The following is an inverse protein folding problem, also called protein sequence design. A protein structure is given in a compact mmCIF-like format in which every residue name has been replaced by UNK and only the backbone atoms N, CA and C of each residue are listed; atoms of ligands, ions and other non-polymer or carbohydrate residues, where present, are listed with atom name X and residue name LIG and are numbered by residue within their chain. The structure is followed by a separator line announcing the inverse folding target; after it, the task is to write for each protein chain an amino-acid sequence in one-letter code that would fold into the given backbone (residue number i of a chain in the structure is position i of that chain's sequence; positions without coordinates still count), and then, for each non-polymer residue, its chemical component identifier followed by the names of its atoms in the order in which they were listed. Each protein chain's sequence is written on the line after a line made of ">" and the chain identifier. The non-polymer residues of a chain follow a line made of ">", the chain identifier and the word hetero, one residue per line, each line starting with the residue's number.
data_IF_183978305874
#
_entry.id   IF_183978305874
#
_cell.length_a   1.000
_cell.length_b   1.000
_cell.length_c   1.000
_cell.angle_alpha   90.00
_cell.angle_beta   90.00
_cell.angle_gamma   90.00
#
_symmetry.space_group_name_H-M   'P 1'
#
loop_
_entity.id
_entity.type
_entity.pdbx_description
1 polymer ?
#
# COMPACT_ATOMS: atom_id res chain seq x y z
N UNK A 1 -17.56 -15.83 24.47
CA UNK A 1 -16.55 -15.86 25.67
C UNK A 1 -15.04 -15.19 25.42
N UNK A 2 -15.14 -14.43 24.93
CA UNK A 2 -13.80 -14.01 24.70
C UNK A 2 -12.82 -13.56 26.07
N UNK A 3 -11.11 -14.70 25.25
CA UNK A 3 -10.19 -14.03 26.44
C UNK A 3 -10.68 -12.69 27.35
N UNK A 4 -9.93 -13.20 28.72
CA UNK A 4 -10.27 -12.05 29.60
C UNK A 4 -9.28 -10.76 28.99
N UNK A 5 -8.17 -11.20 28.31
CA UNK A 5 -7.45 -10.34 27.76
C UNK A 5 -7.96 -9.01 26.85
N UNK A 6 -9.06 -9.30 26.21
CA UNK A 6 -9.65 -8.56 25.17
C UNK A 6 -10.45 -7.80 25.91
N UNK A 7 -10.94 -7.94 27.47
CA UNK A 7 -11.92 -7.03 28.06
C UNK A 7 -10.53 -6.12 28.82
N UNK A 8 -9.24 -6.44 28.76
CA UNK A 8 -8.90 -5.53 29.92
C UNK A 8 -8.48 -3.70 28.86
N UNK A 9 -9.14 -3.03 30.32
CA UNK A 9 -9.45 -1.44 29.49
C UNK A 9 -7.91 -1.38 28.97
N UNK A 10 -8.03 -0.51 27.64
CA UNK A 10 -6.50 -0.47 27.24
C UNK A 10 -6.53 1.39 27.42
N UNK A 11 -5.59 1.15 27.65
CA UNK A 11 -4.40 2.96 27.91
C UNK A 11 -3.95 2.51 26.39
N UNK A 12 -3.97 3.91 25.53
CA UNK A 12 -3.73 4.39 24.44
C UNK A 12 -2.35 4.67 25.03
N UNK A 13 -0.87 3.97 25.63
CA UNK A 13 0.29 4.58 26.02
C UNK A 13 1.45 4.63 24.99
N UNK A 14 1.14 4.32 23.73
CA UNK A 14 2.35 4.26 22.72
C UNK A 14 2.79 5.28 21.75
N UNK A 15 1.22 6.33 21.71
CA UNK A 15 1.78 7.20 20.45
C UNK A 15 1.04 9.02 21.53
N UNK A 16 1.98 9.69 21.36
CA UNK A 16 1.41 11.11 21.92
C UNK A 16 0.41 11.35 20.71
N UNK A 17 -0.66 12.30 21.15
CA UNK A 17 -1.57 12.61 20.21
C UNK A 17 -0.64 13.63 19.28
N UNK A 18 0.32 14.44 19.49
CA UNK A 18 0.68 15.59 18.73
C UNK A 18 2.04 14.86 17.62
N UNK A 19 2.62 13.27 17.54
CA UNK A 19 3.22 13.11 17.11
C UNK A 19 2.38 12.33 15.57
N UNK A 20 1.34 12.29 16.04
CA UNK A 20 0.48 12.19 14.14
C UNK A 20 -0.55 13.15 14.21
N UNK A 21 -0.68 14.35 14.74
CA UNK A 21 -1.16 15.24 14.81
C UNK A 21 -1.00 16.05 13.45
N UNK A 22 -0.16 16.07 12.99
CA UNK A 22 0.19 16.71 11.33
C UNK A 22 0.73 15.69 10.11
N UNK A 23 -0.63 14.62 10.60
CA UNK A 23 -1.07 13.62 9.44
C UNK A 23 -1.41 14.44 8.11
N UNK A 24 -0.33 14.86 7.15
CA UNK A 24 -0.49 15.41 6.32
C UNK A 24 -1.58 14.50 4.96
N UNK A 25 -1.65 13.44 4.97
CA UNK A 25 -1.92 12.44 4.09
C UNK A 25 -4.27 12.41 4.37
N UNK A 26 -4.17 12.63 5.91
CA UNK A 26 -5.86 12.49 6.15
C UNK A 26 -6.29 14.04 5.98
N UNK A 27 -5.60 14.65 5.02
CA UNK A 27 -6.06 15.99 4.50
C UNK A 27 -5.87 16.28 3.01
N UNK A 28 -4.96 15.06 2.31
CA UNK A 28 -4.62 14.68 0.99
C UNK A 28 -6.21 14.62 0.36
N UNK A 29 -6.29 15.59 -0.66
CA UNK A 29 -7.17 15.49 -2.14
C UNK A 29 -7.02 14.18 -2.23
N UNK A 30 -8.20 13.22 -2.62
CA UNK A 30 -7.67 11.99 -3.59
C UNK A 30 -7.61 12.61 -5.15
N UNK A 31 -6.51 11.87 -5.72
CA UNK A 31 -5.79 11.65 -6.64
C UNK A 31 -5.87 10.54 -7.30
N UNK A 32 -7.18 10.30 -8.67
CA UNK A 32 -7.58 9.14 -9.24
C UNK A 32 -6.72 9.01 -10.61
N UNK A 33 -5.78 8.01 -11.09
CA UNK A 33 -5.01 7.50 -11.53
C UNK A 33 -5.39 6.73 -12.56
N UNK A 34 -5.70 6.68 -13.95
CA UNK A 34 -5.75 5.33 -14.42
C UNK A 34 -4.47 4.60 -15.32
N UNK A 35 -3.96 3.71 -15.10
CA UNK A 35 -2.74 2.96 -16.01
C UNK A 35 -3.28 2.62 -17.61
N UNK A 36 -2.46 3.68 -18.03
CA UNK A 36 -2.27 3.21 -19.33
C UNK A 36 -2.43 2.00 -19.86
N UNK A 37 -2.56 1.57 -21.20
CA UNK A 37 -2.03 0.37 -21.33
C UNK A 37 -0.98 -0.98 -21.44
N UNK A 38 -0.90 -1.91 -21.25
CA UNK A 38 -0.18 -2.80 -20.95
C UNK A 38 1.36 -2.56 -22.00
N UNK A 39 0.49 -2.12 -23.18
CA UNK A 39 1.65 -2.08 -24.30
C UNK A 39 2.21 -0.65 -24.29
N UNK A 40 1.74 0.33 -23.82
CA UNK A 40 2.40 1.00 -23.59
C UNK A 40 3.46 1.36 -22.21
N UNK A 41 2.77 0.62 -20.92
CA UNK A 41 4.03 -0.01 -19.86
C UNK A 41 5.42 -0.69 -20.58
N UNK A 42 4.79 -1.61 -21.34
CA UNK A 42 6.07 -2.36 -22.18
C UNK A 42 7.42 -1.40 -22.82
N UNK A 43 6.78 -0.10 -23.10
CA UNK A 43 7.94 0.76 -23.46
C UNK A 43 8.83 1.49 -22.73
N UNK A 44 8.00 1.84 -21.23
CA UNK A 44 8.57 2.48 -19.99
C UNK A 44 9.22 1.59 -19.13
N UNK A 45 8.82 0.65 -18.45
CA UNK A 45 9.27 -0.40 -17.80
C UNK A 45 10.73 -0.66 -18.03
N UNK A 46 11.43 -1.15 -16.99
CA UNK A 46 12.61 -1.82 -17.30
C UNK A 46 12.57 -3.02 -18.08
N UNK A 47 13.28 -3.03 -19.41
CA UNK A 47 13.24 -4.43 -20.33
C UNK A 47 14.24 -5.59 -19.70
N UNK A 48 13.64 -6.85 -19.11
CA UNK A 48 14.43 -7.21 -18.66
C UNK A 48 15.29 -8.23 -20.10
N UNK A 49 16.68 -8.39 -19.68
CA UNK A 49 17.41 -8.99 -20.80
C UNK A 49 18.37 -10.13 -20.35
N UNK A 50 17.97 -11.42 -20.34
CA UNK A 50 18.39 -12.75 -19.84
C UNK A 50 18.82 -13.87 -20.91
N UNK A 51 19.79 -14.02 -21.42
CA UNK A 51 19.95 -14.97 -22.45
C UNK A 51 19.86 -16.47 -22.69
N UNK A 52 18.83 -16.95 -23.08
CA UNK A 52 18.22 -18.50 -23.54
C UNK A 52 17.12 -18.62 -21.99
N UNK A 53 17.13 -17.61 -21.07
CA UNK A 53 15.31 -17.56 -20.39
C UNK A 53 14.25 -16.87 -20.76
N UNK A 54 13.50 -17.22 -21.82
CA UNK A 54 12.54 -16.95 -22.72
C UNK A 54 11.33 -16.86 -21.36
N UNK A 55 11.05 -17.92 -20.81
CA UNK A 55 10.13 -18.31 -20.00
C UNK A 55 10.13 -17.09 -18.78
N UNK A 56 11.29 -17.52 -17.76
CA UNK A 56 11.14 -16.44 -17.31
C UNK A 56 11.08 -14.63 -17.68
N UNK A 57 11.64 -14.18 -18.67
CA UNK A 57 11.11 -13.13 -18.86
C UNK A 57 10.10 -12.86 -19.28
N UNK A 58 9.12 -13.57 -20.28
CA UNK A 58 7.80 -13.80 -20.36
C UNK A 58 6.97 -13.85 -19.14
N UNK A 59 7.19 -14.83 -17.43
CA UNK A 59 6.63 -14.48 -16.42
C UNK A 59 6.65 -13.11 -15.83
N UNK A 60 8.01 -12.19 -16.05
CA UNK A 60 8.65 -10.89 -15.84
C UNK A 60 7.52 -10.38 -16.31
N UNK A 61 7.00 -9.76 -18.02
CA UNK A 61 6.18 -9.08 -18.07
C UNK A 61 4.36 -9.71 -17.79
N UNK A 62 4.65 -11.29 -17.25
CA UNK A 62 2.87 -11.58 -17.04
C UNK A 62 2.81 -10.83 -15.33
N UNK A 63 4.28 -10.73 -14.75
CA UNK A 63 3.73 -10.39 -13.58
C UNK A 63 3.26 -8.68 -13.25
N UNK A 64 4.02 -7.70 -14.39
CA UNK A 64 3.78 -6.69 -14.70
C UNK A 64 2.08 -6.53 -14.80
N UNK A 65 2.09 -7.16 -16.55
CA UNK A 65 0.01 -7.50 -16.79
C UNK A 65 -0.54 -7.79 -15.60
N UNK A 66 -0.42 -8.91 -14.86
CA UNK A 66 -1.33 -8.92 -13.22
C UNK A 66 -1.20 -7.48 -12.38
N UNK A 67 -0.54 -6.91 -12.43
CA UNK A 67 -0.01 -6.53 -11.42
C UNK A 67 -0.53 -4.88 -11.56
N UNK A 68 -0.52 -4.48 -13.58
CA UNK A 68 -2.07 -2.94 -14.01
C UNK A 68 -3.06 -3.26 -14.17
N UNK A 69 -3.28 -4.90 -13.71
CA UNK A 69 -4.83 -5.01 -14.05
C UNK A 69 -5.57 -4.84 -12.74
N UNK A 70 -4.15 -4.92 -11.58
CA UNK A 70 -4.99 -4.80 -9.94
C UNK A 70 -5.24 -3.87 -9.28
N UNK A 71 -4.52 -2.37 -10.50
CA UNK A 71 -4.98 -0.99 -9.83
C UNK A 71 -6.38 -1.01 -9.40
N UNK A 72 -6.81 -0.57 -8.57
CA UNK A 72 -8.39 0.17 -8.47
C UNK A 72 -8.34 1.40 -7.44
N UNK A 73 -9.50 2.09 -8.57
CA UNK A 73 -9.39 3.41 -8.16
C UNK A 73 -9.94 3.61 -6.28
N UNK A 74 -10.08 4.39 -5.67
CA UNK A 74 -10.82 5.19 -4.20
C UNK A 74 -12.07 5.28 -4.38
N UNK A 75 -12.86 4.55 -4.07
CA UNK A 75 -14.24 4.88 -3.88
C UNK A 75 -14.61 6.36 -3.20
N UNK A 76 -15.26 6.96 -3.63
CA UNK A 76 -15.65 8.35 -3.40
C UNK A 76 -15.54 9.12 -1.74
N UNK A 77 -16.55 7.82 -1.21
CA UNK A 77 -16.56 8.00 0.54
C UNK A 77 -15.19 7.23 1.75
N UNK A 78 -14.50 6.24 0.78
CA UNK A 78 -13.41 5.82 1.57
C UNK A 78 -12.78 6.19 2.37
N UNK A 79 -12.43 7.20 2.49
CA UNK A 79 -11.10 8.32 2.91
C UNK A 79 -9.77 7.74 1.93
N UNK A 80 -9.95 6.79 1.67
CA UNK A 80 -8.03 6.76 -0.02
C UNK A 80 -8.09 8.07 -0.78
N UNK A 81 -6.98 7.96 -0.43
CA UNK A 81 -6.18 9.81 -1.25
C UNK A 81 -5.61 9.37 -2.42
N UNK A 82 -5.40 7.65 -3.20
CA UNK A 82 -4.84 7.67 -4.16
C UNK A 82 -5.41 6.33 -4.87
N UNK A 83 -5.11 6.24 -6.41
CA UNK A 83 -5.55 5.03 -7.12
C UNK A 83 -4.49 4.00 -6.13
N UNK A 84 -4.71 2.68 -6.08
CA UNK A 84 -3.90 1.79 -5.63
C UNK A 84 -3.97 0.50 -6.38
N UNK A 85 -2.60 -0.15 -6.04
CA UNK A 85 -2.57 -1.72 -6.28
C UNK A 85 -3.10 -2.63 -5.51
N UNK A 86 -4.34 -3.53 -5.97
CA UNK A 86 -4.79 -4.56 -4.72
C UNK A 86 -4.09 -5.78 -4.88
N UNK A 87 -4.22 -6.64 -3.86
CA UNK A 87 -3.68 -8.33 -4.40
C UNK A 87 -4.88 -8.99 -4.73
N UNK A 88 -5.09 -8.97 -5.82
CA UNK A 88 -5.74 -9.54 -6.73
C UNK A 88 -7.52 -9.71 -6.37
N UNK A 89 -8.10 -10.19 -5.45
CA UNK A 89 -9.11 -10.59 -5.46
C UNK A 89 -10.28 -9.76 -4.81
N UNK A 90 -10.32 -8.69 -3.96
CA UNK A 90 -11.16 -7.89 -3.53
C UNK A 90 -10.28 -6.37 -3.62
N UNK A 91 -11.03 -5.51 -3.45
CA UNK A 91 -10.93 -4.24 -3.47
C UNK A 91 -9.75 -4.01 -2.39
N UNK A 92 -9.93 -4.79 -0.96
CA UNK A 92 -8.99 -4.17 0.30
C UNK A 92 -8.08 -3.90 -0.10
N UNK A 93 -6.92 -3.19 0.85
CA UNK A 93 -5.80 -3.24 0.96
C UNK A 93 -4.81 -3.94 2.03
N UNK A 94 -3.65 -4.51 1.56
CA UNK A 94 -3.45 -5.21 2.79
C UNK A 94 -2.02 -4.92 3.37
N UNK A 95 -1.57 -4.56 4.54
CA UNK A 95 -0.32 -3.73 4.79
C UNK A 95 0.55 -4.48 4.24
N UNK A 96 0.92 -6.06 4.70
CA UNK A 96 1.81 -6.85 4.19
C UNK A 96 2.13 -7.07 2.48
N UNK A 97 1.17 -7.56 1.85
CA UNK A 97 0.83 -7.76 0.59
C UNK A 97 1.44 -6.53 -0.42
N UNK A 98 0.37 -5.22 0.45
CA UNK A 98 0.93 -4.10 -1.04
C UNK A 98 2.38 -3.46 -0.61
N UNK A 99 2.68 -3.66 0.82
CA UNK A 99 4.62 -3.40 0.76
C UNK A 99 5.05 -4.06 -0.07
N UNK A 100 5.67 -5.46 -0.07
CA UNK A 100 6.09 -6.08 -0.82
C UNK A 100 5.65 -5.80 -2.46
N UNK A 101 4.14 -5.51 -2.41
CA UNK A 101 3.90 -5.08 -3.88
C UNK A 101 4.63 -4.23 -4.47
N UNK A 102 5.04 -2.73 -3.60
CA UNK A 102 5.25 -1.76 -3.99
C UNK A 102 6.89 -2.19 -4.31
N UNK A 103 7.41 -3.09 -3.20
CA UNK A 103 9.03 -3.25 -3.53
C UNK A 103 8.96 -3.07 -4.86
N UNK A 104 8.13 -4.45 -5.47
CA UNK A 104 8.61 -4.91 -7.11
C UNK A 104 8.05 -3.63 -7.92
N UNK A 105 6.94 -2.91 -7.79
CA UNK A 105 5.96 -1.86 -8.53
C UNK A 105 6.75 -0.50 -8.58
N UNK A 106 7.74 -0.25 -7.10
CA UNK A 106 8.64 0.97 -7.31
C UNK A 106 9.37 1.02 -8.80
N UNK A 107 9.92 -0.21 -9.09
CA UNK A 107 11.04 0.18 -10.76
C UNK A 107 9.58 0.59 -11.87
N UNK A 108 8.33 0.94 -11.97
CA UNK A 108 7.47 1.19 -13.00
C UNK A 108 7.28 2.85 -12.76
N UNK A 109 7.93 3.27 -12.06
CA UNK A 109 6.91 4.80 -11.37
C UNK A 109 7.52 5.85 -12.50
N UNK A 110 8.06 5.30 -13.54
CA UNK A 110 7.59 6.29 -14.60
C UNK A 110 6.49 5.95 -15.31
N UNK A 111 5.59 4.89 -15.21
CA UNK A 111 4.77 4.37 -15.70
C UNK A 111 3.27 4.96 -15.28
N UNK A 112 3.25 4.45 -13.97
CA UNK A 112 2.22 4.40 -12.79
C UNK A 112 3.04 4.71 -11.06
N UNK A 113 2.48 5.79 -10.17
CA UNK A 113 2.55 5.67 -9.21
C UNK A 113 2.42 4.90 -8.30
N UNK A 114 3.02 3.65 -8.52
CA UNK A 114 2.29 2.53 -7.09
C UNK A 114 2.52 2.56 -6.09
N UNK A 115 3.67 3.32 -5.86
CA UNK A 115 3.91 3.89 -4.07
C UNK A 115 3.19 4.62 -3.65
N UNK A 116 2.48 5.16 -4.12
CA UNK A 116 1.24 5.95 -3.84
C UNK A 116 0.06 5.25 -3.17
N UNK A 117 0.14 3.46 -3.38
CA UNK A 117 -0.60 2.75 -2.59
C UNK A 117 -0.27 2.79 -1.84
N UNK A 118 0.34 3.09 -0.60
CA UNK A 118 0.71 3.59 0.67
C UNK A 118 0.23 4.22 1.62
N UNK A 119 0.08 5.57 0.39
CA UNK A 119 -0.77 7.00 1.25
C UNK A 119 -1.93 6.53 1.34
N UNK A 120 -2.56 5.34 1.13
CA UNK A 120 -4.35 5.19 1.79
C UNK A 120 -4.02 4.17 3.10
N UNK A 121 -3.19 3.70 3.37
CA UNK A 121 -3.07 3.51 4.33
C UNK A 121 -2.22 4.67 5.89
N UNK A 122 -1.75 5.65 5.09
CA UNK A 122 -1.44 7.00 5.62
C UNK A 122 -2.25 7.24 6.09
N UNK A 123 -3.46 7.83 5.25
CA UNK A 123 -4.81 8.48 5.12
C UNK A 123 -5.80 8.19 6.30
N UNK A 124 -5.66 6.58 6.44
CA UNK A 124 -6.16 6.04 7.16
C UNK A 124 -5.83 5.49 8.78
N UNK A 125 -4.81 6.22 9.11
CA UNK A 125 -3.95 6.07 10.46
C UNK A 125 -4.76 6.60 11.13
N UNK A 126 -4.88 5.78 12.56
CA UNK A 126 -5.91 6.75 13.62
C UNK A 126 -5.24 7.74 14.69
N UNK A 127 -5.51 8.89 15.02
CA UNK A 127 -5.03 9.33 15.82
C UNK A 127 -3.98 9.17 17.00
N UNK A 128 -3.80 7.59 17.27
CA UNK A 128 -3.27 7.05 18.39
C UNK A 128 -1.94 6.59 17.65
N UNK A 129 -1.86 6.43 16.51
CA UNK A 129 -0.90 5.76 15.53
C UNK A 129 -1.40 4.47 14.74
N UNK A 130 -2.18 4.14 15.11
CA UNK A 130 -2.76 2.55 14.91
C UNK A 130 -2.92 2.85 13.06
N UNK A 131 -2.66 1.84 12.14
CA UNK A 131 -2.94 1.60 11.17
C UNK A 131 -3.50 0.53 10.93
N UNK A 132 -4.47 -0.18 10.61
CA UNK A 132 -5.54 -1.60 10.13
C UNK A 132 -4.38 -2.29 9.30
N UNK A 133 -4.11 -3.45 9.60
CA UNK A 133 -3.25 -4.31 8.67
C UNK A 133 -4.14 -4.76 7.15
N UNK A 134 -5.43 -5.02 7.46
CA UNK A 134 -6.57 -4.59 6.15
C UNK A 134 -7.37 -3.42 6.50
N UNK A 135 -7.80 -2.60 4.88
CA UNK A 135 -8.31 -2.47 5.02
C UNK A 135 -9.62 -2.09 4.07
N UNK A 136 -10.66 -2.17 4.34
CA UNK A 136 -11.36 -2.49 2.85
C UNK A 136 -11.77 -1.26 2.23
N UNK A 137 -12.14 -1.77 0.51
CA UNK A 137 -12.71 -0.70 -0.40
C UNK A 137 -13.60 0.49 -0.16
N UNK A 138 -14.12 0.20 1.03
CA UNK A 138 -14.97 1.30 1.66
C UNK A 138 -13.81 2.46 2.76
N UNK A 139 -12.75 1.76 3.12
CA UNK A 139 -11.51 2.76 3.93
C UNK A 139 -12.25 1.94 5.41
N UNK A 140 -13.24 0.96 5.33
CA UNK A 140 -13.60 0.68 7.03
C UNK A 140 -12.38 -0.85 7.15
N UNK A 141 -12.00 -0.29 8.41
CA UNK A 141 -10.81 -1.57 8.86
C UNK A 141 -10.85 -3.00 9.03
N UNK A 142 -10.77 -3.90 9.08
CA UNK A 142 -10.86 -5.39 9.10
C UNK A 142 -11.21 -5.77 10.07
N UNK A 143 -10.29 -5.39 11.07
CA UNK A 143 -9.92 -5.69 12.37
C UNK A 143 -9.37 -4.44 13.38
N UNK A 144 -10.46 -5.28 14.19
CA UNK A 144 -10.07 -3.82 15.76
C UNK A 144 -8.35 -3.74 16.07
N UNK A 145 -8.17 -2.57 16.47
CA UNK A 145 -6.40 -2.60 17.20
C UNK A 145 -6.16 -3.43 18.28
N UNK A 146 -6.96 -3.73 19.26
CA UNK A 146 -6.84 -4.51 20.20
C UNK A 146 -6.93 -6.09 19.99
N UNK A 147 -7.36 -6.43 18.32
CA UNK A 147 -7.56 -7.77 18.43
C UNK A 147 -6.47 -8.44 18.48
N UNK A 148 -6.06 -9.61 19.74
CA UNK A 148 -4.71 -10.13 18.95
C UNK A 148 -4.14 -11.47 17.97
N UNK A 149 -5.66 -11.46 17.29
CA UNK A 149 -5.22 -11.91 16.19
C UNK A 149 -5.14 -11.47 14.93
N UNK A 150 -5.12 -9.94 15.36
CA UNK A 150 -4.92 -8.77 13.88
C UNK A 150 -3.26 -8.53 14.20
N UNK A 151 -2.44 -9.28 14.29
CA UNK A 151 -0.93 -8.79 14.02
C UNK A 151 -0.89 -9.00 12.58
N UNK A 152 -0.34 -7.58 12.71
CA UNK A 152 0.57 -7.54 10.93
C UNK A 152 1.76 -7.01 11.39
N UNK A 153 3.15 -7.10 10.69
CA UNK A 153 4.06 -6.47 10.83
C UNK A 153 4.34 -4.86 10.11
N UNK A 154 4.58 -3.75 10.54
CA UNK A 154 5.01 -2.90 9.94
C UNK A 154 5.94 -2.53 9.13
N UNK A 155 5.45 -3.43 7.51
CA UNK A 155 6.70 -3.19 6.57
C UNK A 155 6.98 -1.78 5.60
N UNK A 156 5.50 -1.14 6.16
CA UNK A 156 5.91 0.06 5.54
C UNK A 156 6.93 0.70 5.59
N UNK A 157 7.65 0.89 6.55
CA UNK A 157 8.84 2.19 6.62
C UNK A 157 9.74 1.46 5.40
N UNK A 158 9.85 -0.07 5.57
CA UNK A 158 10.70 -0.89 4.77
C UNK A 158 10.53 -0.32 3.38
N UNK A 159 9.26 -0.37 2.76
CA UNK A 159 9.13 -0.25 1.59
C UNK A 159 9.70 1.30 1.15
N UNK A 160 9.34 2.50 1.66
CA UNK A 160 9.34 3.48 2.11
C UNK A 160 11.04 3.77 1.84
N UNK A 161 12.12 3.66 2.85
CA UNK A 161 13.15 2.91 2.63
C UNK A 161 13.88 2.60 1.46
N UNK A 162 13.24 1.34 1.24
CA UNK A 162 13.77 0.88 -0.52
C UNK A 162 13.50 2.11 -1.34
N UNK A 163 12.66 2.64 -1.52
CA UNK A 163 12.17 3.46 -2.50
C UNK A 163 12.94 4.57 -2.02
N UNK A 164 12.66 5.23 -1.19
CA UNK A 164 14.26 6.61 -1.09
C UNK A 164 15.72 5.31 -1.78
N UNK A 165 16.01 4.92 -1.46
CA UNK A 165 17.76 4.32 -1.51
C UNK A 165 17.58 4.48 -2.98
N UNK A 166 16.36 3.57 -4.19
CA UNK A 166 16.61 3.54 -5.40
C UNK A 166 16.42 4.60 -6.05
N UNK A 167 15.80 5.75 -5.43
CA UNK A 167 15.27 7.18 -6.66
C UNK A 167 15.85 8.09 -5.88
N UNK A 168 16.50 8.75 -4.42
CA UNK A 168 16.86 9.73 -3.37
C UNK A 168 16.00 10.78 -3.68
N UNK A 169 14.83 10.49 -3.80
CA UNK A 169 13.38 10.70 -3.24
C UNK A 169 12.89 10.41 -1.93
N UNK A 170 13.20 11.52 -0.90
CA UNK A 170 12.97 11.96 0.38
C UNK A 170 11.67 12.38 0.88
N UNK A 171 10.71 12.75 -0.37
CA UNK A 171 9.71 13.44 0.15
C UNK A 171 8.29 12.90 0.58
N UNK A 172 8.83 11.38 1.02
CA UNK A 172 8.12 10.18 1.52
C UNK A 172 8.32 9.70 3.02
N UNK A 173 9.51 10.48 3.26
CA UNK A 173 10.36 9.69 4.61
C UNK A 173 9.73 10.79 5.83
#
# INVERSE_FOLDING_TARGET
>A
SGSPLYKLPYKNTYVMETLVAENAFRTMKPKKQIPESFEHAKRVLPEPYWEGHSKEIDMYWKAWQLGIKNVCQPLDESGFVSSYIAPAYNGNIFMWDDAFITMFCRYGRRYFPFQNTLNNFYSKQHPDGFICREIRADGSDCFGRYDPTSTGPNLLPWSEWLYYIQFGDDSRL
#
